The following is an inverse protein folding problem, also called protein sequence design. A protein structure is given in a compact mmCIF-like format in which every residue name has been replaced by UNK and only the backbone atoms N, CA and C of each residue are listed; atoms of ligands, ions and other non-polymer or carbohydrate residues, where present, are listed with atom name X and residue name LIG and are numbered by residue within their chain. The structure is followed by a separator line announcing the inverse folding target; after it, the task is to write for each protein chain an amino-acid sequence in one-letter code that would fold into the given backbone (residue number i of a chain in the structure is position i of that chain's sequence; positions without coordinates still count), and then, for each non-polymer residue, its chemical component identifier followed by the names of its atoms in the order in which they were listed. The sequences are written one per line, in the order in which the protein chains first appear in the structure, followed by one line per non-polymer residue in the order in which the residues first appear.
data_IF_662895521215
#
_entry.id   IF_662895521215
#
_cell.length_a   1.000
_cell.length_b   1.000
_cell.length_c   1.000
_cell.angle_alpha   90.00
_cell.angle_beta   90.00
_cell.angle_gamma   90.00
#
_symmetry.space_group_name_H-M   'P 1'
#
loop_
_entity.id
_entity.type
_entity.pdbx_description
1 polymer ?
#
# COMPACT_ATOMS: atom_id res chain seq x y z
N UNK A 1 -17.91 5.66 -5.30
CA UNK A 1 -16.87 6.74 -5.09
C UNK A 1 -16.01 6.61 -6.39
N UNK A 2 -16.18 8.28 -6.99
CA UNK A 2 -14.65 8.39 -8.12
C UNK A 2 -13.83 9.03 -7.65
N UNK A 3 -12.42 8.89 -7.78
CA UNK A 3 -10.87 8.96 -7.43
C UNK A 3 -10.34 10.24 -8.85
N UNK A 4 -10.40 11.21 -8.04
CA UNK A 4 -9.86 12.66 -9.20
C UNK A 4 -8.31 12.69 -8.58
N UNK A 5 -7.34 12.28 -9.36
CA UNK A 5 -5.62 12.36 -8.91
C UNK A 5 -5.18 13.87 -10.04
N UNK A 6 -3.99 14.35 -9.23
CA UNK A 6 -3.30 14.98 -9.81
C UNK A 6 -1.84 14.85 -9.80
N UNK A 7 -0.84 14.46 -11.01
CA UNK A 7 0.20 14.18 -10.78
C UNK A 7 0.93 15.58 -9.82
N UNK A 8 2.07 14.85 -9.00
CA UNK A 8 2.42 16.08 -7.98
C UNK A 8 3.76 16.42 -9.10
N UNK A 9 3.95 17.71 -9.14
CA UNK A 9 4.58 18.82 -9.96
C UNK A 9 6.28 18.47 -9.58
N UNK A 10 6.76 17.49 -10.59
CA UNK A 10 8.42 17.86 -10.58
C UNK A 10 8.85 16.45 -10.64
N UNK A 11 7.91 15.35 -11.46
CA UNK A 11 8.52 14.25 -11.66
C UNK A 11 8.39 13.86 -12.99
N UNK A 12 7.77 14.57 -14.33
CA UNK A 12 7.83 14.60 -15.46
C UNK A 12 7.04 15.84 -16.40
N UNK A 13 7.70 16.55 -16.69
CA UNK A 13 7.11 17.81 -17.42
C UNK A 13 6.01 17.64 -18.56
N UNK A 14 5.60 16.49 -18.89
CA UNK A 14 4.81 16.23 -19.91
C UNK A 14 3.53 15.54 -19.50
N UNK A 15 2.62 15.86 -18.03
CA UNK A 15 1.19 16.13 -18.09
C UNK A 15 0.71 16.47 -16.67
N UNK A 16 0.64 18.03 -17.47
CA UNK A 16 -0.81 18.94 -16.60
C UNK A 16 -1.84 18.81 -17.03
N UNK A 17 -2.46 17.40 -16.68
CA UNK A 17 -3.48 16.92 -16.81
C UNK A 17 -4.43 16.30 -15.19
N UNK A 18 -5.64 16.78 -14.98
CA UNK A 18 -6.35 15.87 -13.94
C UNK A 18 -6.95 14.58 -14.39
N UNK A 19 -6.37 13.49 -13.92
CA UNK A 19 -6.98 12.33 -14.76
C UNK A 19 -7.88 11.74 -13.62
N UNK A 20 -8.83 10.89 -14.20
CA UNK A 20 -9.80 9.82 -13.59
C UNK A 20 -9.23 9.21 -13.33
N UNK A 21 -9.22 8.34 -12.05
CA UNK A 21 -8.57 7.09 -12.24
C UNK A 21 -9.60 5.73 -12.77
N UNK A 22 -9.13 4.74 -12.75
CA UNK A 22 -9.95 3.45 -13.24
C UNK A 22 -9.35 2.10 -12.74
N UNK A 23 -9.94 0.77 -12.87
CA UNK A 23 -9.27 -0.13 -12.57
C UNK A 23 -9.78 -0.71 -11.25
N UNK A 24 -9.11 -2.13 -10.67
CA UNK A 24 -9.43 -2.67 -9.54
C UNK A 24 -9.13 -2.37 -8.48
N UNK A 25 -7.73 -1.42 -8.13
CA UNK A 25 -6.91 -1.18 -7.40
C UNK A 25 -7.87 0.20 -6.37
N UNK A 26 -8.85 0.74 -7.47
CA UNK A 26 -9.50 1.94 -6.79
C UNK A 26 -10.14 2.22 -5.69
N UNK A 27 -10.77 0.76 -5.08
CA UNK A 27 -11.31 0.72 -4.31
C UNK A 27 -9.96 1.05 -2.42
N UNK A 28 -8.92 0.09 -2.84
CA UNK A 28 -7.70 0.14 -2.18
C UNK A 28 -6.76 1.77 -1.95
N UNK A 29 -6.71 2.61 -3.19
CA UNK A 29 -6.24 3.69 -3.37
C UNK A 29 -7.48 4.78 -2.38
N UNK A 30 -9.05 4.62 -2.38
CA UNK A 30 -9.54 4.81 -1.89
C UNK A 30 -9.54 5.22 -0.50
N UNK A 31 -8.31 4.02 -0.09
CA UNK A 31 -8.31 3.81 1.63
C UNK A 31 -6.92 4.66 2.19
N UNK A 32 -6.41 4.88 0.99
CA UNK A 32 -5.12 5.85 0.85
C UNK A 32 -5.20 7.11 0.90
N UNK A 33 -6.34 7.60 0.96
CA UNK A 33 -6.61 8.89 1.08
C UNK A 33 -5.74 9.63 2.09
N UNK A 34 -5.31 10.66 1.90
CA UNK A 34 -3.87 11.67 2.71
C UNK A 34 -2.99 11.12 2.64
N UNK A 35 -2.51 9.60 2.36
CA UNK A 35 -1.11 9.20 1.96
C UNK A 35 -0.48 9.83 0.47
N UNK A 36 0.82 9.87 0.17
CA UNK A 36 1.28 9.99 -0.87
C UNK A 36 1.31 8.67 -1.65
N UNK A 37 1.32 8.10 -2.83
CA UNK A 37 1.41 7.20 -3.48
C UNK A 37 1.91 7.71 -5.15
N UNK A 38 2.62 6.52 -5.43
CA UNK A 38 2.73 6.23 -6.79
C UNK A 38 2.30 5.61 -7.41
N UNK A 39 1.81 5.78 -8.70
CA UNK A 39 0.62 5.50 -9.24
C UNK A 39 1.33 4.48 -10.66
N UNK A 40 0.72 3.81 -11.17
CA UNK A 40 1.34 2.57 -12.00
C UNK A 40 0.42 2.42 -13.00
N UNK A 41 0.59 2.67 -14.22
CA UNK A 41 -1.00 2.34 -15.11
C UNK A 41 -0.54 2.87 -16.78
N UNK A 42 -1.57 3.19 -17.30
CA UNK A 42 -1.55 3.64 -18.07
C UNK A 42 -3.18 4.38 -19.12
N UNK A 43 -3.04 5.43 -19.75
CA UNK A 43 -4.00 6.22 -19.71
C UNK A 43 -4.21 5.92 -21.44
N UNK A 44 -5.85 5.88 -21.06
CA UNK A 44 -6.89 4.90 -22.05
C UNK A 44 -6.90 5.61 -23.47
N UNK A 45 -6.96 6.32 -23.32
CA UNK A 45 -7.34 7.56 -24.61
C UNK A 45 -8.80 7.26 -24.43
N UNK A 46 -9.15 7.48 -23.79
CA UNK A 46 -10.68 7.89 -23.34
C UNK A 46 -10.55 8.94 -22.46
N UNK A 47 -12.30 9.43 -22.80
CA UNK A 47 -12.56 10.00 -21.61
C UNK A 47 -13.40 9.78 -20.66
N UNK A 48 -13.60 10.46 -19.80
CA UNK A 48 -14.87 9.88 -18.71
C UNK A 48 -15.78 10.85 -19.02
N UNK A 49 -17.30 10.70 -18.56
CA UNK A 49 -18.38 11.52 -18.57
C UNK A 49 -17.96 13.42 -17.89
N UNK A 50 -17.22 13.95 -17.31
CA UNK A 50 -16.65 15.34 -17.53
C UNK A 50 -15.46 15.54 -17.93
N UNK A 51 -15.79 14.68 -18.99
CA UNK A 51 -14.56 14.94 -20.12
C UNK A 51 -13.07 15.17 -19.20
N UNK A 52 -12.80 14.24 -18.78
CA UNK A 52 -11.50 14.14 -17.76
C UNK A 52 -10.69 12.85 -18.78
N UNK A 53 -9.36 12.83 -18.94
CA UNK A 53 -8.69 11.41 -19.79
C UNK A 53 -8.58 10.50 -18.67
N UNK A 54 -9.40 9.14 -18.39
CA UNK A 54 -9.11 8.05 -18.00
C UNK A 54 -7.81 7.50 -18.04
N UNK A 55 -7.45 7.29 -16.89
CA UNK A 55 -5.88 6.46 -16.33
C UNK A 55 -6.34 5.29 -15.47
N UNK A 56 -5.90 4.36 -16.22
CA UNK A 56 -6.00 2.70 -15.90
C UNK A 56 -4.91 2.20 -14.80
N UNK A 57 -5.46 2.17 -13.61
CA UNK A 57 -4.44 1.95 -12.78
C UNK A 57 -4.45 0.26 -12.78
N UNK A 58 -2.82 -0.01 -12.94
CA UNK A 58 -2.75 -1.22 -12.95
C UNK A 58 -1.69 -1.69 -11.67
N UNK A 59 -1.01 -0.34 -10.99
CA UNK A 59 -0.31 -0.99 -9.48
C UNK A 59 0.07 0.25 -8.77
N UNK A 60 0.12 0.14 -7.54
CA UNK A 60 0.41 1.64 -6.82
C UNK A 60 1.61 1.48 -5.55
N UNK A 61 2.74 2.04 -5.14
CA UNK A 61 2.79 1.84 -4.06
C UNK A 61 2.89 2.98 -3.20
N UNK A 62 2.77 2.74 -1.82
CA UNK A 62 2.60 4.22 -1.62
C UNK A 62 4.32 4.39 -0.54
N UNK A 63 4.40 5.49 -1.27
CA UNK A 63 5.71 6.18 -0.37
C UNK A 63 5.80 6.64 1.11
N UNK A 64 6.64 7.15 1.21
CA UNK A 64 7.61 7.16 2.71
C UNK A 64 6.57 7.82 3.77
N UNK A 65 5.88 7.40 4.80
CA UNK A 65 4.93 7.66 5.96
C UNK A 65 5.92 8.12 7.11
N UNK A 66 5.98 9.29 7.70
CA UNK A 66 6.47 9.90 8.35
C UNK A 66 8.20 9.42 8.43
N UNK A 67 8.74 9.69 6.93
CA UNK A 67 10.38 9.57 6.87
C UNK A 67 10.55 8.10 6.45
N UNK A 68 9.54 6.76 6.93
CA UNK A 68 9.36 5.21 7.11
C UNK A 68 8.99 5.14 5.86
N UNK A 69 9.63 3.94 5.13
CA UNK A 69 8.90 3.08 4.01
C UNK A 69 8.16 2.11 4.22
N UNK A 70 6.24 1.69 3.88
CA UNK A 70 5.85 1.28 4.89
C UNK A 70 6.15 -0.10 4.04
N UNK A 71 5.79 -1.52 5.09
CA UNK A 71 5.37 -2.31 4.45
C UNK A 71 4.05 -2.74 4.27
N UNK A 72 4.15 -3.36 3.20
CA UNK A 72 2.42 -3.48 2.45
C UNK A 72 2.12 -5.19 2.44
N UNK A 73 0.99 -5.37 2.75
CA UNK A 73 0.95 -7.01 2.86
C UNK A 73 -0.65 -7.51 3.62
N UNK A 74 -0.71 -8.29 2.91
CA UNK A 74 -1.95 -9.19 3.64
C UNK A 74 -1.80 -10.04 5.29
N UNK A 75 -2.18 -9.13 6.14
CA UNK A 75 -2.44 -9.99 7.27
C UNK A 75 -2.90 -11.62 7.47
N UNK A 76 -2.03 -11.99 8.50
CA UNK A 76 -2.54 -13.94 8.28
C UNK A 76 -1.91 -14.03 10.13
N UNK A 77 -2.27 -14.92 10.06
CA UNK A 77 -2.07 -15.48 11.49
C UNK A 77 -2.05 -16.96 11.57
N UNK A 78 -0.86 -17.26 12.04
CA UNK A 78 -0.19 -18.66 11.77
C UNK A 78 -0.10 -19.07 13.59
N UNK A 79 -0.89 -20.42 13.83
CA UNK A 79 -0.94 -20.06 15.48
C UNK A 79 -1.08 -19.34 16.45
N UNK A 80 -0.14 -18.53 16.86
CA UNK A 80 -0.60 -17.74 17.70
C UNK A 80 0.61 -16.30 17.18
N UNK A 81 0.68 -16.62 16.20
CA UNK A 81 1.53 -15.48 15.18
C UNK A 81 0.99 -14.56 14.12
N UNK A 82 0.80 -13.03 14.38
CA UNK A 82 0.72 -12.59 13.17
C UNK A 82 1.44 -12.12 12.61
N UNK A 83 1.41 -12.31 11.20
CA UNK A 83 2.37 -12.19 9.89
C UNK A 83 1.85 -11.50 8.93
N UNK A 84 2.47 -10.69 8.63
CA UNK A 84 2.18 -9.59 7.20
C UNK A 84 3.21 -10.29 6.19
N UNK A 85 2.17 -10.73 5.11
CA UNK A 85 2.76 -11.38 4.26
C UNK A 85 2.68 -10.50 2.58
N UNK A 86 3.86 -10.01 2.29
CA UNK A 86 3.59 -8.75 1.35
C UNK A 86 3.64 -9.59 -0.69
N UNK A 87 2.98 -8.93 -1.29
CA UNK A 87 3.09 -9.64 -2.58
C UNK A 87 4.65 -10.05 -3.05
N UNK A 88 5.69 -9.56 -3.03
CA UNK A 88 7.01 -10.03 -3.39
C UNK A 88 7.41 -11.43 -2.17
N UNK A 89 6.61 -11.70 -2.00
CA UNK A 89 6.84 -13.44 -1.05
C UNK A 89 7.42 -13.12 0.03
N UNK A 90 7.91 -12.00 1.11
CA UNK A 90 8.31 -11.59 2.09
C UNK A 90 7.44 -11.44 3.48
N UNK A 91 8.00 -12.13 4.63
CA UNK A 91 7.19 -12.47 5.39
C UNK A 91 7.73 -11.81 7.03
N UNK A 92 7.10 -10.75 7.47
CA UNK A 92 6.87 -10.19 8.64
C UNK A 92 6.64 -10.62 9.19
N UNK A 93 7.23 -11.09 10.55
CA UNK A 93 6.47 -11.61 12.21
C UNK A 93 6.43 -10.55 12.99
N UNK A 94 4.85 -10.44 13.27
CA UNK A 94 4.77 -9.15 14.03
C UNK A 94 4.80 -8.93 15.48
N UNK A 95 5.63 -8.29 16.15
CA UNK A 95 5.49 -7.98 17.52
C UNK A 95 5.00 -6.84 18.21
N UNK A 96 5.13 -6.38 19.47
CA UNK A 96 5.09 -5.07 19.92
C UNK A 96 3.43 -4.41 20.43
N UNK A 97 3.66 -3.73 21.00
CA UNK A 97 1.96 -3.00 21.62
C UNK A 97 1.28 -2.55 20.80
N UNK A 98 1.17 -2.23 19.21
CA UNK A 98 -0.03 -2.38 17.99
C UNK A 98 -0.18 -3.64 17.88
N UNK A 99 -0.23 -4.71 18.61
CA UNK A 99 -0.68 -6.59 17.32
C UNK A 99 -2.08 -6.28 17.81
N UNK A 100 -2.85 -6.28 19.08
CA UNK A 100 -4.19 -6.26 19.62
C UNK A 100 -5.39 -5.32 18.67
N UNK A 101 -4.42 -4.36 17.83
CA UNK A 101 -5.01 -3.52 17.32
C UNK A 101 -4.82 -4.12 15.63
N UNK A 102 -4.39 -4.46 15.33
CA UNK A 102 -4.18 -4.50 13.93
C UNK A 102 -4.64 -6.75 13.72
N UNK A 103 -4.57 -7.48 15.32
CA UNK A 103 -5.43 -8.44 15.08
C UNK A 103 -6.98 -8.32 14.81
N UNK A 104 -7.39 -7.28 14.71
CA UNK A 104 -8.80 -6.89 14.20
C UNK A 104 -8.70 -7.59 12.74
N UNK A 105 -7.98 -7.28 11.78
CA UNK A 105 -7.86 -6.96 10.22
C UNK A 105 -7.22 -8.08 10.01
N UNK A 106 -7.01 -9.00 10.54
CA UNK A 106 -6.63 -10.70 9.96
C UNK A 106 -7.64 -11.15 8.78
N UNK A 107 -7.19 -11.29 7.65
CA UNK A 107 -7.28 -11.35 5.81
C UNK A 107 -7.22 -10.41 5.55
N UNK A 108 -7.26 -8.97 6.05
CA UNK A 108 -6.91 -7.65 5.51
C UNK A 108 -5.85 -7.58 4.60
N UNK A 109 -5.40 -6.58 4.12
CA UNK A 109 -4.54 -5.96 3.33
C UNK A 109 -4.06 -4.23 4.18
N UNK A 110 -2.94 -4.43 4.99
CA UNK A 110 -2.20 -3.24 6.03
C UNK A 110 -0.99 -2.57 5.04
N UNK A 111 -0.91 -1.35 5.51
CA UNK A 111 0.46 -1.15 5.59
C UNK A 111 0.91 -0.93 6.81
N UNK A 112 2.08 -1.13 7.04
CA UNK A 112 2.94 -0.82 8.58
C UNK A 112 4.16 -0.47 8.27
N UNK A 113 4.51 0.73 9.32
CA UNK A 113 5.87 0.94 9.66
C UNK A 113 6.35 0.95 10.85
N UNK A 114 8.02 0.65 10.99
CA UNK A 114 8.08 0.89 12.37
C UNK A 114 9.63 -0.44 12.23
N UNK A 115 9.97 -0.88 13.08
CA UNK A 115 11.90 -1.24 13.17
C UNK A 115 11.36 -3.02 12.71
N UNK A 116 12.30 -2.71 11.48
CA UNK A 116 12.82 -3.87 11.07
C UNK A 116 14.11 -4.55 11.72
N UNK A 117 13.39 -5.89 12.41
CA UNK A 117 14.95 -6.74 12.49
C UNK A 117 14.89 -7.91 11.76
N UNK A 118 16.33 -7.66 11.52
CA UNK A 118 16.90 -8.73 10.33
C UNK A 118 18.16 -9.34 11.12
N UNK A 119 17.51 -11.06 11.14
CA UNK A 119 18.33 -12.09 11.31
C UNK A 119 19.68 -12.38 10.31
N UNK A 120 20.24 -13.25 10.89
CA UNK A 120 21.48 -13.48 10.01
C UNK A 120 21.19 -14.22 8.57
N UNK A 121 20.14 -14.92 8.61
CA UNK A 121 19.78 -15.75 6.86
C UNK A 121 18.02 -14.84 6.94
N UNK A 122 18.03 -14.06 7.24
CA UNK A 122 16.47 -13.42 6.74
C UNK A 122 16.46 -12.78 5.32
N UNK A 123 17.80 -12.87 4.51
CA UNK A 123 18.12 -12.55 3.28
C UNK A 123 17.34 -14.04 2.64
N UNK A 124 17.82 -14.93 2.79
CA UNK A 124 18.03 -16.18 2.72
C UNK A 124 16.29 -16.66 2.47
N UNK A 125 16.32 -16.97 3.72
CA UNK A 125 14.66 -17.04 4.05
C UNK A 125 13.30 -16.26 3.38
N UNK A 126 13.85 -15.08 3.43
CA UNK A 126 12.89 -13.96 3.32
C UNK A 126 11.48 -13.87 4.55
N UNK A 127 12.44 -14.05 5.92
CA UNK A 127 11.53 -13.82 7.02
C UNK A 127 11.72 -12.79 7.81
N UNK A 128 11.67 -11.94 8.63
CA UNK A 128 11.98 -10.72 8.70
C UNK A 128 10.80 -10.22 10.44
N UNK A 129 11.62 -9.66 11.09
CA UNK A 129 10.75 -9.31 12.48
C UNK A 129 10.28 -7.92 12.47
N UNK A 130 9.06 -7.19 12.29
CA UNK A 130 8.18 -5.85 12.07
C UNK A 130 7.98 -5.70 13.82
N UNK A 131 8.48 -5.01 14.15
CA UNK A 131 7.81 -4.04 15.48
C UNK A 131 7.20 -2.80 14.89
N UNK A 132 6.11 -2.90 14.58
CA UNK A 132 5.30 -1.56 13.74
C UNK A 132 5.01 -0.62 15.15
N UNK A 133 5.05 1.00 14.56
CA UNK A 133 4.74 2.16 15.13
C UNK A 133 3.57 2.97 14.49
N UNK A 134 3.28 2.29 13.38
CA UNK A 134 1.72 2.64 12.69
C UNK A 134 1.66 1.84 11.88
N UNK A 135 0.40 1.67 11.77
CA UNK A 135 -0.16 1.18 10.78
C UNK A 135 -1.57 1.43 9.90
N UNK A 136 -1.70 1.18 9.00
CA UNK A 136 -3.50 1.64 8.32
C UNK A 136 -3.99 0.53 7.47
N UNK A 137 -5.24 0.75 7.08
CA UNK A 137 -5.95 -0.33 6.39
C UNK A 137 -6.00 -0.18 5.36
N UNK A 138 -6.04 -1.03 4.18
CA UNK A 138 -6.25 -0.88 2.50
C UNK A 138 -7.05 -1.20 2.18
N UNK A 139 -7.43 -2.54 2.60
CA UNK A 139 -8.32 -3.66 2.43
C UNK A 139 -8.74 -4.38 4.31
N UNK A 140 -9.97 -4.58 4.19
CA UNK A 140 -10.69 -4.83 5.26
C UNK A 140 -10.49 -6.63 4.43
N UNK A 141 -10.89 -7.75 5.59
CA UNK A 141 -11.20 -9.01 5.32
C UNK A 141 -12.16 -9.34 4.22
#
# INVERSE_FOLDING_TARGET
TRLICRPEVGVSDRGQGTFQLEGDLLAELLNLQGARVLIEGSNTGRLSEYRLPIFLVTGYQLLAVDGSQPVVGVLTKTKDRLILQTEEGKFYLLSGQLLPMVEGYIGGKLWLTGEIKKGVFSWLTRKYELIPDAFGVIRTP
#
